data_IF_048658201933
#
_entry.id   IF_048658201933
#
_cell.length_a   1.000
_cell.length_b   1.000
_cell.length_c   1.000
_cell.angle_alpha   90.00
_cell.angle_beta   90.00
_cell.angle_gamma   90.00
#
_symmetry.space_group_name_H-M   'P 1'
#
loop_
_entity.id
_entity.type
_entity.pdbx_description
1 polymer ?
#
# COMPACT_ATOMS: atom_id res chain seq x y z
N UNK A 1 -30.50 32.14 33.18
CA UNK A 1 -31.46 31.59 33.17
C UNK A 1 -31.19 30.36 32.97
N UNK A 2 -30.49 28.86 34.03
CA UNK A 2 -30.07 27.92 33.58
C UNK A 2 -31.06 26.58 33.88
N UNK A 3 -31.11 26.17 32.93
CA UNK A 3 -31.98 24.30 33.18
C UNK A 3 -30.89 23.79 32.26
N UNK A 4 -29.91 22.61 32.90
CA UNK A 4 -30.26 21.42 33.52
C UNK A 4 -31.11 20.56 32.49
N UNK A 5 -30.57 19.89 31.80
CA UNK A 5 -30.65 17.95 31.54
C UNK A 5 -29.62 17.37 31.52
N UNK A 6 -30.14 17.02 32.56
CA UNK A 6 -28.93 15.53 33.53
C UNK A 6 -28.89 14.28 32.48
N UNK A 7 -28.25 13.88 32.01
CA UNK A 7 -27.66 12.26 32.05
C UNK A 7 -28.50 11.29 32.11
N UNK A 8 -28.40 10.66 31.06
CA UNK A 8 -29.18 9.18 30.84
C UNK A 8 -29.31 8.43 29.52
N UNK A 9 -28.10 8.15 29.04
CA UNK A 9 -27.47 6.90 27.79
C UNK A 9 -26.36 7.02 27.43
N UNK A 10 -25.52 6.53 27.69
CA UNK A 10 -24.04 6.23 26.97
C UNK A 10 -22.78 5.54 27.73
N UNK A 11 -23.30 5.02 28.88
CA UNK A 11 -22.19 3.73 29.26
C UNK A 11 -22.71 2.78 28.78
N UNK A 12 -22.05 2.07 27.89
CA UNK A 12 -21.68 0.99 27.61
C UNK A 12 -20.52 0.80 28.56
N UNK A 13 -20.24 -0.36 29.11
CA UNK A 13 -19.11 -0.63 29.78
C UNK A 13 -17.76 -1.61 28.49
N UNK A 14 -16.71 -1.20 27.64
CA UNK A 14 -16.12 -1.70 27.20
C UNK A 14 -15.63 -3.11 28.27
N UNK A 15 -15.08 -3.93 27.52
CA UNK A 15 -14.43 -5.02 28.24
C UNK A 15 -13.20 -4.59 27.93
N UNK A 16 -12.37 -4.82 29.57
CA UNK A 16 -10.82 -5.11 29.09
C UNK A 16 -10.11 -5.24 27.88
N UNK A 17 -9.01 -4.39 27.21
CA UNK A 17 -8.44 -4.91 26.38
C UNK A 17 -7.14 -6.11 26.90
N UNK A 18 -7.42 -7.19 26.75
CA UNK A 18 -6.70 -8.09 26.97
C UNK A 18 -5.37 -8.16 25.88
N UNK A 19 -4.16 -7.52 25.78
CA UNK A 19 -3.39 -7.02 24.76
C UNK A 19 -2.39 -8.38 24.49
N UNK A 20 -3.31 -9.87 24.29
CA UNK A 20 -1.93 -11.08 23.68
C UNK A 20 -2.07 -11.31 22.20
N UNK A 21 -1.43 -11.12 21.76
CA UNK A 21 -1.32 -11.36 20.09
C UNK A 21 -0.95 -12.76 20.10
N UNK A 22 -1.82 -13.03 18.78
CA UNK A 22 -1.83 -14.68 18.41
C UNK A 22 -0.17 -15.25 18.49
N UNK A 23 0.32 -15.79 19.15
CA UNK A 23 1.75 -16.69 18.78
C UNK A 23 1.45 -17.45 17.79
N UNK A 24 2.05 -17.60 17.09
CA UNK A 24 2.55 -18.70 16.04
C UNK A 24 3.27 -19.93 16.27
N UNK A 25 2.37 -21.07 16.23
CA UNK A 25 3.40 -22.42 16.91
C UNK A 25 4.35 -22.27 16.05
N UNK A 26 5.53 -22.85 17.12
CA UNK A 26 7.02 -23.37 16.45
C UNK A 26 6.48 -24.90 16.90
N UNK A 27 6.92 -25.40 15.12
CA UNK A 27 6.75 -26.82 15.18
C UNK A 27 7.99 -27.27 14.33
N UNK A 28 8.79 -27.64 15.21
CA UNK A 28 10.08 -28.51 15.22
C UNK A 28 9.87 -29.89 14.38
N UNK A 29 10.47 -30.48 13.60
CA UNK A 29 10.72 -31.64 13.74
C UNK A 29 10.93 -32.43 12.30
N UNK A 30 11.93 -32.28 11.82
CA UNK A 30 12.95 -33.51 10.90
C UNK A 30 12.43 -34.33 9.99
N UNK A 31 12.51 -33.68 8.73
CA UNK A 31 12.31 -34.88 7.46
C UNK A 31 13.89 -34.21 6.65
N UNK A 32 14.20 -35.60 6.33
CA UNK A 32 15.75 -35.51 6.10
C UNK A 32 16.14 -35.05 4.55
N UNK A 33 17.76 -34.86 4.07
CA UNK A 33 18.05 -35.27 2.69
C UNK A 33 17.90 -34.74 1.70
N UNK A 34 18.38 -33.25 1.07
CA UNK A 34 19.21 -33.28 -0.10
C UNK A 34 20.26 -32.93 -0.36
N UNK A 35 21.07 -32.89 -0.05
CA UNK A 35 22.54 -32.13 -0.92
C UNK A 35 22.54 -30.30 -1.39
N UNK A 36 23.46 -29.93 -0.25
CA UNK A 36 24.55 -29.96 -0.61
C UNK A 36 25.47 -28.79 -1.30
N UNK A 37 26.07 -27.79 -1.45
CA UNK A 37 27.62 -27.26 -2.06
C UNK A 37 26.60 -27.02 -4.34
N UNK A 38 27.11 -26.42 -4.56
CA UNK A 38 28.52 -24.97 -4.55
C UNK A 38 28.44 -23.86 -5.45
N UNK A 39 28.65 -22.75 -4.78
CA UNK A 39 29.14 -21.76 -6.24
C UNK A 39 29.76 -20.50 -5.14
N UNK A 40 31.34 -20.66 -4.41
CA UNK A 40 32.15 -19.89 -4.85
C UNK A 40 32.92 -19.70 -6.09
N UNK A 41 33.60 -18.58 -6.62
CA UNK A 41 34.46 -18.08 -7.40
C UNK A 41 33.62 -17.28 -8.77
N UNK A 42 33.85 -16.64 -9.19
CA UNK A 42 35.03 -15.38 -9.05
C UNK A 42 34.92 -14.41 -9.65
N UNK A 43 36.33 -13.13 -9.43
CA UNK A 43 36.13 -11.84 -10.36
C UNK A 43 36.67 -12.20 -11.79
N UNK A 44 36.29 -11.28 -12.58
CA UNK A 44 36.64 -10.04 -13.58
C UNK A 44 37.64 -9.98 -14.57
N UNK A 45 37.50 -9.83 -15.53
CA UNK A 45 38.88 -9.52 -16.65
C UNK A 45 38.40 -10.53 -17.96
N UNK A 46 38.00 -9.80 -18.78
CA UNK A 46 38.75 -9.90 -20.20
C UNK A 46 38.65 -10.53 -21.13
N UNK A 47 37.77 -10.23 -22.35
CA UNK A 47 37.91 -10.34 -23.46
C UNK A 47 36.83 -11.52 -24.61
N UNK A 48 36.28 -10.67 -26.01
CA UNK A 48 36.25 -11.61 -26.72
C UNK A 48 34.55 -12.10 -26.92
N UNK A 49 34.17 -10.96 -27.99
CA UNK A 49 33.13 -11.56 -28.70
C UNK A 49 33.51 -12.29 -29.37
N UNK A 50 32.58 -13.40 -29.53
CA UNK A 50 32.61 -14.88 -30.17
C UNK A 50 32.15 -15.37 -28.86
N UNK A 51 30.88 -15.88 -28.18
CA UNK A 51 30.78 -17.25 -27.44
C UNK A 51 28.87 -17.52 -27.13
N UNK A 52 27.92 -16.46 -27.77
CA UNK A 52 26.54 -16.31 -27.63
C UNK A 52 25.90 -17.39 -28.48
N UNK A 53 26.87 -18.57 -29.37
CA UNK A 53 26.21 -19.31 -29.95
C UNK A 53 26.21 -20.68 -29.59
N UNK A 54 26.66 -21.12 -28.57
CA UNK A 54 27.21 -22.71 -28.07
C UNK A 54 26.08 -22.51 -26.93
N UNK A 55 25.34 -21.86 -26.32
CA UNK A 55 24.78 -22.53 -24.59
C UNK A 55 23.16 -22.38 -25.49
N UNK A 56 22.49 -22.55 -26.50
CA UNK A 56 21.48 -22.66 -26.42
C UNK A 56 21.08 -23.93 -27.28
N UNK A 57 21.81 -24.72 -27.89
CA UNK A 57 22.22 -26.26 -28.65
C UNK A 57 22.12 -26.99 -27.61
N UNK A 58 22.29 -26.87 -26.43
CA UNK A 58 22.27 -27.91 -25.84
C UNK A 58 21.30 -27.85 -24.97
N UNK A 59 20.65 -26.96 -24.56
CA UNK A 59 19.11 -26.96 -23.93
C UNK A 59 17.64 -27.78 -24.39
N UNK A 60 17.82 -27.39 -25.43
CA UNK A 60 17.17 -27.90 -26.49
C UNK A 60 17.05 -29.44 -26.72
N UNK A 61 18.07 -29.89 -26.74
CA UNK A 61 18.17 -31.43 -27.10
C UNK A 61 17.72 -32.51 -25.70
N UNK A 62 17.78 -31.68 -24.41
CA UNK A 62 17.99 -32.79 -23.40
C UNK A 62 16.38 -32.42 -22.93
N UNK A 63 15.27 -31.52 -23.22
CA UNK A 63 13.73 -31.61 -23.33
C UNK A 63 13.58 -32.23 -24.24
N UNK A 64 14.05 -33.02 -25.01
CA UNK A 64 12.92 -33.58 -26.42
C UNK A 64 13.12 -35.04 -26.38
N UNK A 65 14.26 -35.62 -25.10
CA UNK A 65 14.51 -36.37 -24.66
C UNK A 65 13.38 -37.55 -23.66
N UNK A 66 12.34 -36.72 -22.85
CA UNK A 66 11.78 -36.55 -21.41
C UNK A 66 10.04 -36.62 -21.85
N UNK A 67 9.52 -37.15 -23.11
CA UNK A 67 8.81 -37.16 -23.36
C UNK A 67 8.38 -38.79 -23.94
N UNK A 68 7.82 -39.19 -22.58
CA UNK A 68 7.06 -40.73 -22.70
C UNK A 68 5.75 -40.63 -23.59
N UNK A 69 5.31 -41.28 -24.37
CA UNK A 69 3.84 -41.52 -25.00
C UNK A 69 2.81 -41.15 -23.79
N UNK A 70 2.13 -40.07 -24.60
CA UNK A 70 0.92 -39.63 -23.53
C UNK A 70 0.09 -41.45 -23.21
N UNK A 71 -0.12 -40.94 -22.00
CA UNK A 71 -1.70 -42.10 -21.65
C UNK A 71 -2.31 -42.11 -22.41
N UNK A 72 -3.11 -42.95 -23.28
CA UNK A 72 -4.54 -42.89 -24.79
C UNK A 72 -5.90 -42.89 -24.26
N UNK A 73 -5.54 -42.25 -22.73
CA UNK A 73 -7.18 -41.65 -21.86
C UNK A 73 -7.19 -40.89 -20.87
N UNK A 74 -7.24 -39.74 -20.93
CA UNK A 74 -7.47 -39.13 -20.11
C UNK A 74 -8.93 -39.22 -19.46
N UNK A 75 -9.24 -39.64 -18.46
CA UNK A 75 -10.59 -39.65 -18.17
C UNK A 75 -12.07 -38.33 -17.65
N UNK A 76 -12.74 -37.99 -18.62
CA UNK A 76 -13.33 -36.91 -19.08
C UNK A 76 -13.51 -36.35 -17.34
N UNK A 77 -13.46 -35.23 -17.69
CA UNK A 77 -13.93 -34.17 -16.06
C UNK A 77 -15.12 -34.80 -16.08
N UNK A 78 -15.78 -34.68 -14.84
CA UNK A 78 -17.15 -34.66 -14.78
C UNK A 78 -17.82 -33.27 -14.96
N UNK A 79 -18.72 -33.38 -15.41
CA UNK A 79 -19.49 -32.51 -15.81
C UNK A 79 -19.61 -31.27 -14.57
N UNK A 80 -19.61 -30.01 -14.84
CA UNK A 80 -19.84 -29.14 -13.84
C UNK A 80 -21.30 -29.28 -12.95
N UNK A 81 -20.94 -29.36 -11.08
CA UNK A 81 -21.83 -29.70 -10.72
C UNK A 81 -22.89 -28.18 -10.68
N UNK A 82 -23.62 -28.51 -10.54
CA UNK A 82 -24.83 -27.09 -10.80
C UNK A 82 -25.23 -26.73 -9.68
N UNK A 83 -24.51 -25.76 -8.76
CA UNK A 83 -24.61 -25.02 -8.17
C UNK A 83 -26.06 -24.48 -7.55
N UNK A 84 -26.89 -24.80 -6.58
CA UNK A 84 -28.15 -24.17 -7.35
C UNK A 84 -27.84 -22.68 -6.66
N UNK A 85 -28.59 -21.47 -8.04
CA UNK A 85 -28.53 -19.98 -7.27
C UNK A 85 -29.50 -19.79 -5.90
N UNK A 86 -28.22 -19.57 -5.16
CA UNK A 86 -29.22 -19.52 -4.00
C UNK A 86 -30.11 -18.44 -4.38
N UNK A 87 -30.96 -19.09 -3.97
CA UNK A 87 -32.40 -18.13 -3.72
C UNK A 87 -32.20 -17.09 -2.95
N UNK A 88 -31.58 -15.74 -3.37
CA UNK A 88 -31.28 -14.40 -2.21
C UNK A 88 -32.92 -13.86 -2.00
N UNK A 89 -33.45 -14.43 -1.26
CA UNK A 89 -34.81 -13.91 -0.24
C UNK A 89 -34.42 -12.70 -0.07
N UNK A 90 -34.88 -11.31 -0.51
CA UNK A 90 -34.42 -10.11 0.10
C UNK A 90 -33.65 -10.33 1.28
N UNK A 91 -32.43 -10.18 0.79
CA UNK A 91 -31.52 -9.33 1.59
C UNK A 91 -31.70 -7.93 1.03
N UNK A 92 -32.76 -7.12 1.81
CA UNK A 92 -33.19 -5.90 1.90
C UNK A 92 -31.91 -5.07 1.33
N UNK A 93 -31.24 -3.88 0.74
CA UNK A 93 -30.46 -3.32 0.03
C UNK A 93 -30.16 -2.60 1.73
N UNK A 94 -29.31 -2.33 2.25
CA UNK A 94 -29.03 -1.48 3.72
C UNK A 94 -29.88 -0.66 2.96
N UNK A 95 -30.28 0.62 3.81
CA UNK A 95 -31.08 1.60 3.77
C UNK A 95 -30.24 3.13 3.60
N UNK A 96 -30.23 3.99 2.33
CA UNK A 96 -29.10 4.76 1.44
C UNK A 96 -29.36 5.70 2.29
N UNK A 97 -28.85 6.06 3.47
CA UNK A 97 -28.49 6.97 4.07
C UNK A 97 -27.44 6.64 5.03
N UNK A 98 -25.86 6.48 4.07
CA UNK A 98 -24.89 6.34 4.38
C UNK A 98 -23.99 7.96 4.67
N UNK A 99 -23.91 9.05 5.83
CA UNK A 99 -23.37 9.87 5.49
C UNK A 99 -22.57 10.74 4.80
N UNK A 100 -22.38 11.43 3.85
CA UNK A 100 -21.06 11.57 3.06
C UNK A 100 -19.61 11.64 3.55
N UNK A 101 -18.93 10.78 2.66
CA UNK A 101 -17.60 11.04 3.62
C UNK A 101 -17.38 12.32 2.90
N UNK A 102 -17.02 13.36 3.64
CA UNK A 102 -16.59 14.80 3.30
C UNK A 102 -15.29 14.72 3.45
N UNK A 103 -14.59 13.99 4.19
CA UNK A 103 -13.11 14.13 4.05
C UNK A 103 -11.94 13.04 3.49
N UNK A 104 -11.06 13.31 2.60
CA UNK A 104 -9.46 12.21 2.38
C UNK A 104 -8.81 12.92 3.43
N UNK A 105 -7.92 12.06 4.13
CA UNK A 105 -7.17 12.07 5.18
C UNK A 105 -6.36 11.02 4.86
N UNK A 106 -4.75 11.63 5.44
CA UNK A 106 -4.03 10.73 5.24
C UNK A 106 -3.49 9.79 6.11
N UNK A 107 -3.18 8.58 5.98
CA UNK A 107 -3.95 7.61 6.64
C UNK A 107 -3.03 7.41 8.23
N UNK A 108 -1.80 8.21 8.05
CA UNK A 108 -1.26 7.99 8.73
C UNK A 108 -1.54 8.80 10.01
N UNK A 109 -2.58 9.87 9.60
CA UNK A 109 -2.92 10.66 10.67
C UNK A 109 -3.95 9.66 11.25
N UNK A 110 -4.73 9.62 10.44
CA UNK A 110 -5.87 8.01 11.07
C UNK A 110 -5.45 6.70 12.47
N UNK A 111 -3.74 6.90 12.36
CA UNK A 111 -3.07 6.15 13.03
C UNK A 111 -2.76 4.52 12.08
N UNK A 112 -2.80 4.57 11.09
CA UNK A 112 -2.33 3.75 10.00
C UNK A 112 -0.69 3.39 9.85
N UNK A 113 -0.33 1.97 10.55
CA UNK A 113 1.08 2.66 10.36
C UNK A 113 1.51 2.35 8.88
N UNK A 114 1.92 3.54 8.60
CA UNK A 114 1.82 3.16 6.61
C UNK A 114 3.26 4.61 6.42
N UNK A 115 3.83 5.11 7.68
CA UNK A 115 5.04 6.16 6.98
C UNK A 115 6.19 5.51 6.81
N UNK A 116 6.86 6.48 5.88
CA UNK A 116 8.05 5.10 5.52
C UNK A 116 9.11 4.29 6.24
N UNK A 117 9.07 5.07 7.50
CA UNK A 117 9.78 4.30 8.55
C UNK A 117 9.02 2.70 9.49
N UNK A 118 7.75 3.00 8.71
CA UNK A 118 6.35 2.12 9.09
C UNK A 118 5.71 2.36 10.84
N UNK A 119 6.02 3.70 10.77
CA UNK A 119 4.87 4.32 12.12
C UNK A 119 3.76 5.25 11.18
N UNK A 120 3.17 5.21 12.71
CA UNK A 120 1.95 6.45 12.67
C UNK A 120 2.24 7.77 12.81
N UNK A 121 1.19 8.39 12.52
CA UNK A 121 1.35 9.89 13.40
C UNK A 121 0.22 10.46 13.43
N UNK A 122 -0.43 10.07 14.27
CA UNK A 122 -2.37 9.77 15.06
C UNK A 122 -2.22 11.59 15.34
N UNK A 123 -3.60 11.83 14.62
CA UNK A 123 -4.24 13.39 15.12
C UNK A 123 -5.89 13.00 15.62
N UNK A 124 -6.07 12.89 16.83
CA UNK A 124 -6.94 12.46 17.90
C UNK A 124 -8.64 12.68 16.69
N UNK A 125 -8.47 14.18 16.47
CA UNK A 125 -9.10 14.99 15.66
C UNK A 125 -9.64 13.86 13.95
N UNK A 126 -8.88 13.50 13.80
CA UNK A 126 -8.69 12.89 12.42
C UNK A 126 -8.84 11.55 12.17
N UNK A 127 -8.61 10.73 13.65
CA UNK A 127 -8.92 9.11 13.85
C UNK A 127 -10.51 9.60 14.34
N UNK A 128 -10.87 10.32 14.92
CA UNK A 128 -12.27 10.18 15.07
C UNK A 128 -13.61 10.99 13.99
N UNK A 129 -12.70 11.55 12.77
CA UNK A 129 -13.67 11.61 11.42
C UNK A 129 -14.00 10.24 10.96
N UNK A 130 -12.32 9.46 10.88
CA UNK A 130 -12.61 8.15 10.50
C UNK A 130 -13.69 7.70 11.29
N UNK A 131 -13.58 7.18 12.42
CA UNK A 131 -14.79 6.13 13.35
C UNK A 131 -16.26 6.61 13.08
N UNK A 132 -16.22 8.34 12.53
CA UNK A 132 -17.73 8.30 12.41
C UNK A 132 -18.57 8.32 11.11
N UNK A 133 -17.42 7.82 10.02
CA UNK A 133 -17.38 7.28 8.71
C UNK A 133 -17.53 8.94 8.22
N UNK A 134 -16.63 9.89 8.46
CA UNK A 134 -16.73 10.98 7.98
C UNK A 134 -15.67 11.32 6.81
N UNK A 135 -14.47 10.57 7.20
CA UNK A 135 -13.04 10.39 6.11
C UNK A 135 -12.36 9.35 6.13
N UNK A 136 -12.13 8.95 4.43
CA UNK A 136 -11.50 8.49 4.08
C UNK A 136 -10.02 8.72 4.12
N UNK A 137 -9.31 6.91 4.89
CA UNK A 137 -7.97 6.96 5.18
C UNK A 137 -7.26 6.50 3.56
N UNK A 138 -6.40 7.28 3.39
CA UNK A 138 -5.48 6.87 2.14
C UNK A 138 -3.85 7.67 2.66
N UNK A 139 -3.45 6.12 2.10
CA UNK A 139 -1.86 6.19 1.82
C UNK A 139 -1.62 5.83 0.38
N UNK A 140 -1.37 7.36 -0.09
CA UNK A 140 -0.72 7.55 -1.88
C UNK A 140 0.48 6.87 -2.14
N UNK A 141 1.28 6.50 -1.17
CA UNK A 141 2.39 5.56 -1.25
C UNK A 141 2.32 4.31 -1.59
N UNK A 142 1.17 3.92 -0.60
CA UNK A 142 1.20 2.34 -0.66
C UNK A 142 0.10 2.00 -1.77
N UNK A 143 -0.75 2.99 -1.81
CA UNK A 143 -1.97 2.86 -3.34
C UNK A 143 -0.72 2.99 -4.32
N UNK A 144 0.29 3.69 -4.73
CA UNK A 144 2.08 3.88 -5.42
C UNK A 144 2.15 2.10 -5.51
N UNK A 145 1.95 1.41 -4.65
CA UNK A 145 2.71 0.07 -4.73
C UNK A 145 4.12 0.11 -4.01
N UNK A 146 4.42 1.29 -3.01
CA UNK A 146 5.42 1.26 -2.50
C UNK A 146 5.14 0.32 -0.66
N UNK A 147 6.29 -0.21 -0.70
CA UNK A 147 6.31 -1.03 1.23
C UNK A 147 6.53 0.00 1.98
N UNK A 148 6.22 -0.73 3.09
CA UNK A 148 5.99 -0.08 4.36
C UNK A 148 6.77 -1.08 5.78
N UNK A 149 7.91 -0.66 5.87
CA UNK A 149 8.85 0.39 5.96
C UNK A 149 9.36 0.56 3.97
N UNK A 150 9.48 1.58 3.72
CA UNK A 150 10.56 1.90 2.50
C UNK A 150 11.44 3.22 2.79
N UNK A 151 12.49 3.95 1.95
CA UNK A 151 13.63 4.31 2.12
C UNK A 151 12.96 5.91 2.43
N UNK A 152 13.30 6.96 2.47
CA UNK A 152 12.67 8.27 2.79
C UNK A 152 12.91 8.89 1.01
N UNK A 153 11.96 9.13 0.90
CA UNK A 153 11.87 9.96 -0.51
C UNK A 153 11.63 11.75 -0.01
N UNK A 154 12.04 12.31 -1.42
CA UNK A 154 11.94 13.47 -1.55
C UNK A 154 11.39 13.99 -3.23
N UNK A 155 10.68 15.26 -3.23
CA UNK A 155 10.00 15.47 -4.42
C UNK A 155 11.06 16.99 -4.89
N UNK A 156 11.89 16.38 -5.96
CA UNK A 156 12.83 17.95 -7.16
C UNK A 156 12.48 17.72 -8.50
N UNK A 157 12.33 18.50 -8.65
CA UNK A 157 12.41 18.97 -10.03
C UNK A 157 11.54 18.04 -10.78
N UNK A 158 9.95 17.78 -10.29
CA UNK A 158 9.10 17.29 -10.76
C UNK A 158 9.23 15.59 -10.75
N UNK A 159 10.75 15.03 -9.95
CA UNK A 159 10.75 13.59 -9.84
C UNK A 159 10.63 13.41 -8.50
N UNK A 160 10.50 12.02 -7.45
CA UNK A 160 10.44 11.50 -6.59
C UNK A 160 11.31 10.61 -6.39
N UNK A 161 12.75 10.84 -5.30
CA UNK A 161 14.06 10.38 -5.50
C UNK A 161 13.96 10.08 -3.75
N UNK A 162 14.43 8.59 -4.01
CA UNK A 162 14.23 7.88 -2.88
C UNK A 162 16.01 7.63 -2.30
N UNK A 163 16.23 8.08 -1.41
CA UNK A 163 17.61 7.53 -0.64
C UNK A 163 17.77 5.81 0.14
N UNK A 164 18.74 5.18 -0.70
CA UNK A 164 18.35 4.06 -0.19
C UNK A 164 19.26 4.15 1.02
N UNK A 165 19.37 3.09 1.47
CA UNK A 165 20.75 2.50 2.90
C UNK A 165 21.95 2.26 2.55
N UNK A 166 22.63 2.51 1.08
CA UNK A 166 23.77 2.26 0.43
C UNK A 166 24.23 3.89 0.20
N UNK A 167 22.77 4.88 0.02
CA UNK A 167 23.29 5.74 0.00
C UNK A 167 23.22 6.40 -1.27
N UNK A 168 22.49 5.49 -2.74
CA UNK A 168 22.09 5.69 -3.71
C UNK A 168 20.86 6.77 -3.67
N UNK A 169 20.54 6.82 -4.52
CA UNK A 169 19.07 7.35 -5.26
C UNK A 169 18.41 6.46 -6.29
N UNK A 170 16.72 6.49 -5.68
CA UNK A 170 16.30 5.30 -7.00
C UNK A 170 15.05 6.52 -7.19
N UNK A 171 14.87 6.25 -8.09
CA UNK A 171 13.64 6.96 -9.03
C UNK A 171 11.94 6.31 -8.66
N UNK A 172 11.26 6.70 -7.93
CA UNK A 172 10.02 6.33 -7.29
C UNK A 172 8.74 7.12 -7.70
N UNK A 173 9.16 8.24 -8.95
CA UNK A 173 8.12 8.97 -9.52
C UNK A 173 6.55 8.09 -9.90
N UNK A 174 7.06 7.20 -10.80
CA UNK A 174 5.43 6.51 -11.53
C UNK A 174 4.75 6.17 -10.58
N UNK A 175 5.58 5.52 -9.29
CA UNK A 175 4.85 4.97 -7.60
C UNK A 175 3.84 6.28 -7.44
N UNK A 176 4.58 7.16 -6.81
CA UNK A 176 3.61 8.81 -6.05
C UNK A 176 3.26 9.12 -7.47
N UNK A 177 2.91 9.56 -8.43
CA UNK A 177 2.40 9.61 -9.29
C UNK A 177 0.98 8.61 -10.05
N UNK A 178 0.95 7.34 -9.76
CA UNK A 178 0.16 6.58 -9.32
C UNK A 178 -1.17 6.42 -8.36
N UNK A 179 -0.14 6.81 -6.98
CA UNK A 179 -0.68 6.43 -5.61
C UNK A 179 -1.58 7.88 -5.52
N UNK A 180 -1.18 9.00 -6.47
CA UNK A 180 -1.99 10.34 -6.41
C UNK A 180 -3.08 9.93 -7.22
N UNK A 181 -2.77 10.18 -8.07
CA UNK A 181 -4.47 9.64 -9.16
C UNK A 181 -5.16 8.62 -8.19
N UNK A 182 -4.67 7.48 -8.19
CA UNK A 182 -5.48 6.64 -7.09
C UNK A 182 -6.26 6.93 -5.79
N UNK A 183 -5.64 7.46 -5.12
CA UNK A 183 -6.21 8.59 -4.37
C UNK A 183 -7.21 9.59 -4.12
N UNK A 184 -7.20 10.27 -5.62
CA UNK A 184 -7.93 11.16 -6.33
C UNK A 184 -9.26 10.40 -6.27
N UNK A 185 -8.87 9.07 -7.43
CA UNK A 185 -10.30 8.45 -7.65
C UNK A 185 -11.12 8.00 -6.52
N UNK A 186 -10.20 7.82 -5.58
CA UNK A 186 -10.89 7.09 -4.58
C UNK A 186 -11.50 8.21 -3.56
N UNK A 187 -10.91 9.39 -3.01
CA UNK A 187 -11.53 10.80 -2.90
C UNK A 187 -13.07 11.20 -3.53
N UNK A 188 -12.73 11.03 -5.18
CA UNK A 188 -14.15 11.38 -5.53
C UNK A 188 -15.21 10.08 -5.66
N UNK A 189 -15.41 8.99 -5.35
CA UNK A 189 -15.48 7.97 -5.58
C UNK A 189 -16.28 7.98 -4.29
N UNK A 190 -15.71 8.47 -3.27
CA UNK A 190 -16.43 8.58 -1.82
C UNK A 190 -17.34 9.86 -2.11
N UNK A 191 -17.27 10.78 -2.81
CA UNK A 191 -18.05 12.28 -2.09
C UNK A 191 -16.83 13.14 -1.49
N UNK A 192 -15.64 13.05 -1.35
CA UNK A 192 -14.76 13.70 -0.84
C UNK A 192 -14.70 15.12 -1.54
N UNK A 193 -14.99 16.18 -0.40
CA UNK A 193 -14.76 17.37 -1.37
C UNK A 193 -13.47 18.09 -0.34
N UNK A 194 -13.17 17.66 0.93
CA UNK A 194 -11.82 18.20 1.74
C UNK A 194 -10.69 17.13 2.02
N UNK A 195 -9.79 17.47 2.04
CA UNK A 195 -8.67 16.85 2.41
C UNK A 195 -7.85 17.48 3.24
N UNK A 196 -7.10 16.41 4.64
CA UNK A 196 -6.73 16.69 5.94
C UNK A 196 -5.31 16.29 5.37
N UNK A 197 -4.06 16.37 5.64
CA UNK A 197 -2.79 15.92 5.14
C UNK A 197 -1.98 15.83 5.66
N UNK A 198 -0.59 15.13 5.52
CA UNK A 198 0.51 14.90 6.45
C UNK A 198 1.40 16.58 5.71
N UNK A 199 1.50 17.51 6.87
CA UNK A 199 2.77 18.09 6.31
C UNK A 199 4.05 17.70 5.66
N UNK A 200 5.01 18.43 4.93
CA UNK A 200 5.88 17.74 4.44
C UNK A 200 6.20 16.71 3.68
N UNK A 201 5.53 16.18 3.09
CA UNK A 201 5.52 14.91 2.92
C UNK A 201 5.84 15.07 1.17
N UNK A 202 6.83 14.35 0.53
CA UNK A 202 6.40 14.50 -0.89
C UNK A 202 5.33 13.93 -1.88
N UNK A 203 4.19 13.37 -0.84
CA UNK A 203 3.15 12.91 -1.56
C UNK A 203 2.07 14.30 -0.78
N UNK A 204 2.28 13.93 0.21
CA UNK A 204 0.85 14.45 1.12
C UNK A 204 0.64 15.67 1.82
N UNK A 205 2.53 16.25 1.35
CA UNK A 205 2.99 18.01 1.60
C UNK A 205 1.97 18.80 1.03
N UNK A 206 1.03 20.05 1.84
CA UNK A 206 0.89 21.19 1.16
C UNK A 206 1.41 22.63 1.51
N UNK A 207 1.04 23.26 0.87
CA UNK A 207 1.93 24.76 0.88
C UNK A 207 3.74 24.60 1.45
N UNK A 208 4.65 23.18 2.13
CA UNK A 208 5.93 23.27 2.39
C UNK A 208 6.19 21.56 2.14
N UNK A 209 7.25 21.32 1.42
CA UNK A 209 8.03 20.31 1.13
C UNK A 209 9.33 20.41 1.63
N UNK A 210 9.98 18.98 1.57
CA UNK A 210 11.27 19.42 1.79
C UNK A 210 12.12 19.26 0.35
N UNK A 211 13.43 20.19 0.08
CA UNK A 211 13.70 20.69 -0.72
C UNK A 211 14.44 19.63 -2.36
N UNK A 212 14.68 18.45 -1.93
CA UNK A 212 14.97 17.22 -2.64
C UNK A 212 16.10 16.73 -2.62
N UNK A 213 17.14 17.72 -1.35
CA UNK A 213 18.88 17.39 -1.25
C UNK A 213 18.43 16.29 0.29
N UNK A 214 17.95 16.42 0.70
CA UNK A 214 17.72 15.68 1.96
C UNK A 214 18.79 16.02 2.93
N UNK A 215 18.42 17.59 3.05
CA UNK A 215 19.28 18.73 3.66
C UNK A 215 18.23 18.98 5.48
N UNK A 216 17.15 18.46 4.88
CA UNK A 216 16.00 18.83 5.44
C UNK A 216 15.29 20.41 5.77
N UNK A 217 16.40 20.96 4.88
CA UNK A 217 15.37 22.28 4.26
C UNK A 217 14.35 22.51 3.54
N UNK A 218 13.40 23.07 3.95
CA UNK A 218 11.92 23.27 3.39
C UNK A 218 11.76 24.30 2.55
N UNK A 219 11.19 24.21 1.14
CA UNK A 219 10.96 25.03 0.15
C UNK A 219 9.60 25.24 -0.23
N UNK A 220 8.79 26.15 -0.36
CA UNK A 220 7.26 26.11 -0.70
C UNK A 220 7.14 25.15 -2.00
N UNK A 221 5.93 24.19 -1.46
CA UNK A 221 5.07 23.66 -2.41
C UNK A 221 4.77 22.72 -2.43
N UNK A 222 3.85 22.05 -3.36
CA UNK A 222 2.79 20.81 -2.73
C UNK A 222 3.63 19.04 -3.28
N UNK A 223 3.45 18.53 -2.63
CA UNK A 223 3.44 16.78 -2.76
C UNK A 223 2.36 16.53 -3.65
N UNK A 224 2.92 15.78 -4.43
CA UNK A 224 2.14 14.78 -5.39
C UNK A 224 0.65 14.74 -5.41
N UNK A 225 0.19 14.26 -4.11
CA UNK A 225 -1.00 13.88 -3.90
C UNK A 225 -1.47 15.64 -3.74
N UNK A 226 -1.55 16.11 -2.78
CA UNK A 226 -1.76 17.55 -2.77
C UNK A 226 -2.03 18.29 -3.72
N UNK A 227 -1.24 18.57 -4.62
CA UNK A 227 -1.22 19.06 -5.94
C UNK A 227 -2.54 18.50 -6.89
N UNK A 228 -2.58 17.09 -6.74
CA UNK A 228 -3.59 16.33 -7.74
C UNK A 228 -4.99 16.84 -6.77
N UNK A 229 -5.48 16.67 -5.86
CA UNK A 229 -6.48 17.40 -4.94
C UNK A 229 -7.01 18.34 -5.52
N UNK A 230 -6.03 19.50 -5.46
CA UNK A 230 -6.11 20.70 -5.62
C UNK A 230 -6.80 20.92 -7.07
N UNK A 231 -5.98 19.94 -7.92
CA UNK A 231 -6.53 20.16 -9.56
C UNK A 231 -7.57 19.36 -9.91
N UNK A 232 -8.08 18.76 -8.89
CA UNK A 232 -9.50 17.94 -8.96
C UNK A 232 -10.02 18.33 -8.13
N UNK A 233 -10.23 19.87 -7.27
CA UNK A 233 -10.99 20.75 -6.86
C UNK A 233 -11.88 20.46 -5.18
N UNK A 234 -10.68 19.54 -4.75
CA UNK A 234 -10.95 19.06 -3.68
C UNK A 234 -10.09 20.07 -2.78
N UNK A 235 -10.72 20.61 -1.56
CA UNK A 235 -10.14 21.88 -0.58
C UNK A 235 -8.97 21.24 -0.13
N UNK A 236 -7.33 21.45 0.29
CA UNK A 236 -6.32 20.70 0.84
C UNK A 236 -5.54 21.62 2.11
N UNK A 237 -5.84 20.76 3.37
CA UNK A 237 -5.10 21.16 4.34
C UNK A 237 -4.23 20.44 4.90
N UNK A 238 -3.08 20.90 5.77
CA UNK A 238 -2.10 20.45 6.32
C UNK A 238 -2.50 19.78 7.77
N UNK A 239 -1.93 19.13 8.92
CA UNK A 239 -2.15 18.73 9.81
C UNK A 239 -1.14 19.67 10.91
N UNK A 240 -0.82 21.05 10.29
CA UNK A 240 -0.01 21.97 11.13
C UNK A 240 -0.72 23.34 10.59
#
# INVERSE_FOLDING_TARGET
MFARLTDAAMRVPLPPYTGEMPRTPHGGGAGRRALCAVMSVGRNMGGGMRRAAGYAAGCMARLRARRGPLPASVPALPAPVRVPRAQTRGAARPPETEAPMIYVVSACLAGVACRFDGEANPREGVIELVRQGLALPVCPEQLGGLATPRPPCELRDGRVLCREADGTLSDATDAFARGAEEGVRLARLAGCTEAILKARSPSCGCGRIYDGTFSRTLVDGDGLFAAALRKAGIAVRCDE
#
